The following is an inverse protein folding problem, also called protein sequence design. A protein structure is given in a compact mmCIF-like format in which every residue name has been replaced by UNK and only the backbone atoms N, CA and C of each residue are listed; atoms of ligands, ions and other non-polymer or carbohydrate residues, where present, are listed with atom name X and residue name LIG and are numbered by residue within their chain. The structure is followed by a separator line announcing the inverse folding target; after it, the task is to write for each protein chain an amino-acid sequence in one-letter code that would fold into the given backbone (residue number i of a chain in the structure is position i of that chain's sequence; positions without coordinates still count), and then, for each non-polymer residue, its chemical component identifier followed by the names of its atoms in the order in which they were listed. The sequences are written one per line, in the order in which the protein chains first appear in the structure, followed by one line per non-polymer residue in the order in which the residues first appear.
data_IF_078541315564
#
_entry.id   IF_078541315564
#
_cell.length_a   1.000
_cell.length_b   1.000
_cell.length_c   1.000
_cell.angle_alpha   90.00
_cell.angle_beta   90.00
_cell.angle_gamma   90.00
#
_symmetry.space_group_name_H-M   'P 1'
#
loop_
_entity.id
_entity.type
_entity.pdbx_description
1 polymer ?
#
# COMPACT_ATOMS: atom_id res chain seq x y z
N UNK A 1 26.69 -24.81 31.46
CA UNK A 1 26.02 -23.69 30.72
C UNK A 1 25.47 -23.83 29.38
N UNK A 2 24.13 -23.55 29.15
CA UNK A 2 23.42 -24.49 28.28
C UNK A 2 23.22 -22.99 27.23
N UNK A 3 23.71 -22.74 25.82
CA UNK A 3 23.86 -21.77 25.22
C UNK A 3 21.96 -22.08 24.56
N UNK A 4 21.09 -21.50 24.77
CA UNK A 4 19.77 -21.59 24.11
C UNK A 4 19.92 -21.03 22.70
N UNK A 5 20.42 -21.59 21.67
CA UNK A 5 19.74 -21.19 20.26
C UNK A 5 18.54 -21.16 19.71
N UNK A 6 18.00 -19.98 19.79
CA UNK A 6 16.55 -19.53 19.08
C UNK A 6 17.28 -19.50 17.25
N UNK A 7 16.84 -20.62 17.41
CA UNK A 7 15.97 -21.12 15.99
C UNK A 7 14.85 -20.17 15.34
N UNK A 8 15.21 -19.58 15.10
CA UNK A 8 14.20 -18.75 14.11
C UNK A 8 13.96 -19.74 12.82
N UNK A 9 12.41 -20.59 13.13
CA UNK A 9 11.78 -21.09 11.82
C UNK A 9 11.24 -20.12 11.04
N UNK A 10 11.70 -20.07 10.03
CA UNK A 10 11.16 -19.36 8.25
C UNK A 10 10.08 -19.96 8.08
N UNK A 11 9.11 -19.53 9.10
CA UNK A 11 7.41 -20.11 8.70
C UNK A 11 7.25 -19.68 7.03
N UNK A 12 7.44 -20.45 6.30
CA UNK A 12 6.82 -19.77 4.75
C UNK A 12 5.09 -20.12 4.92
N UNK A 13 4.82 -18.62 4.96
CA UNK A 13 3.37 -17.78 5.33
C UNK A 13 3.10 -18.75 3.77
N UNK A 14 1.83 -19.06 4.11
CA UNK A 14 0.79 -20.21 2.90
C UNK A 14 0.86 -19.34 1.52
N UNK A 15 1.04 -19.64 0.92
CA UNK A 15 0.89 -18.64 -0.82
C UNK A 15 -0.36 -18.40 -1.15
N UNK A 16 -1.01 -17.49 -1.11
CA UNK A 16 -2.09 -17.77 -1.53
C UNK A 16 -2.78 -17.68 -3.00
N UNK A 17 -3.96 -18.65 -2.95
CA UNK A 17 -3.97 -19.31 -4.29
C UNK A 17 -4.50 -18.34 -5.06
N UNK A 18 -4.83 -17.41 -4.97
CA UNK A 18 -5.41 -16.47 -6.10
C UNK A 18 -4.33 -15.96 -6.81
N UNK A 19 -3.10 -15.83 -5.97
CA UNK A 19 -1.63 -15.35 -6.44
C UNK A 19 -1.18 -16.07 -7.42
N UNK A 20 -1.12 -17.46 -7.77
CA UNK A 20 -0.56 -18.11 -7.77
C UNK A 20 -0.88 -18.64 -9.29
N UNK A 21 -1.84 -18.45 -10.35
CA UNK A 21 -1.83 -18.62 -11.69
C UNK A 21 -1.31 -17.09 -12.22
N UNK A 22 -1.12 -17.12 -13.41
CA UNK A 22 -0.74 -16.24 -14.43
C UNK A 22 -1.90 -15.68 -15.17
N UNK A 23 -1.91 -14.69 -15.05
CA UNK A 23 -3.17 -13.28 -15.62
C UNK A 23 -3.39 -13.51 -16.87
N UNK A 24 -4.39 -15.32 -17.25
CA UNK A 24 -5.22 -14.53 -18.26
C UNK A 24 -5.93 -13.61 -17.78
N UNK A 25 -6.21 -12.14 -18.25
CA UNK A 25 -7.59 -12.00 -18.27
C UNK A 25 -8.73 -12.58 -18.50
N UNK A 26 -9.03 -13.49 -18.45
CA UNK A 26 -10.63 -14.03 -18.56
C UNK A 26 -11.40 -12.95 -18.26
N UNK A 27 -12.17 -12.65 -19.69
CA UNK A 27 -14.01 -12.28 -19.49
C UNK A 27 -14.57 -13.28 -19.28
N UNK A 28 -14.90 -12.34 -18.01
CA UNK A 28 -15.76 -12.82 -17.32
C UNK A 28 -17.09 -12.94 -17.61
N UNK A 29 -17.95 -14.37 -17.95
CA UNK A 29 -19.44 -14.72 -18.37
C UNK A 29 -20.46 -13.21 -17.96
N UNK A 30 -21.23 -12.91 -18.37
CA UNK A 30 -22.28 -11.96 -17.62
C UNK A 30 -22.83 -13.09 -16.61
N UNK A 31 -22.72 -14.29 -16.86
CA UNK A 31 -23.60 -15.10 -15.50
C UNK A 31 -22.69 -15.04 -13.83
N UNK A 32 -21.85 -14.43 -14.56
CA UNK A 32 -21.19 -14.20 -13.15
C UNK A 32 -21.34 -13.17 -12.34
N UNK A 33 -22.78 -12.32 -12.37
CA UNK A 33 -23.21 -11.33 -12.29
C UNK A 33 -24.11 -11.42 -10.92
N UNK A 34 -23.56 -11.90 -10.19
CA UNK A 34 -23.99 -12.38 -8.55
C UNK A 34 -23.38 -11.24 -7.97
N UNK A 35 -22.05 -11.19 -8.59
CA UNK A 35 -20.63 -10.55 -8.15
C UNK A 35 -20.54 -9.10 -7.94
N UNK A 36 -21.51 -8.34 -9.12
CA UNK A 36 -22.11 -7.05 -9.34
C UNK A 36 -22.49 -6.64 -8.02
N UNK A 37 -21.64 -5.91 -7.59
CA UNK A 37 -22.54 -4.74 -6.32
C UNK A 37 -23.35 -4.05 -7.10
N UNK A 38 -25.01 -4.73 -7.04
CA UNK A 38 -25.78 -3.60 -7.43
C UNK A 38 -25.21 -2.38 -6.99
N UNK A 39 -24.89 -1.38 -7.96
CA UNK A 39 -24.14 0.33 -7.51
C UNK A 39 -26.28 1.06 -7.45
N UNK A 40 -26.68 0.16 -6.39
CA UNK A 40 -28.07 1.01 -6.29
C UNK A 40 -27.73 0.55 -4.51
N UNK A 41 -27.89 1.56 -4.05
CA UNK A 41 -27.40 1.42 -2.28
C UNK A 41 -27.42 2.95 -1.70
N UNK A 42 -27.55 3.11 -0.93
CA UNK A 42 -27.16 4.26 0.02
C UNK A 42 -26.01 5.37 -0.68
N UNK A 43 -25.93 6.28 -0.72
CA UNK A 43 -24.91 6.58 -0.75
C UNK A 43 -24.74 7.87 0.21
N UNK A 44 -23.22 7.83 0.49
CA UNK A 44 -22.88 8.63 1.37
C UNK A 44 -21.99 9.99 1.25
N UNK A 45 -22.01 11.27 1.81
CA UNK A 45 -21.07 11.93 1.49
C UNK A 45 -19.69 11.91 2.34
N UNK A 46 -18.89 11.93 1.83
CA UNK A 46 -17.11 12.26 2.28
C UNK A 46 -16.98 13.68 2.01
N UNK A 47 -16.51 14.19 3.75
CA UNK A 47 -15.97 15.55 3.23
C UNK A 47 -14.23 15.14 3.46
N UNK A 48 -13.34 15.41 2.81
CA UNK A 48 -11.93 15.33 2.73
C UNK A 48 -11.14 16.84 2.93
N UNK A 49 -9.93 16.68 4.14
CA UNK A 49 -9.71 17.89 4.44
C UNK A 49 -10.30 19.10 5.50
N UNK A 50 -9.41 19.74 5.99
CA UNK A 50 -10.43 20.91 6.78
C UNK A 50 -11.60 21.36 6.65
N UNK A 51 -12.27 21.78 7.11
CA UNK A 51 -14.14 22.02 7.27
C UNK A 51 -13.93 23.04 6.52
N UNK A 52 -13.44 24.29 6.36
CA UNK A 52 -13.69 25.59 5.17
C UNK A 52 -13.28 25.38 4.16
N UNK A 53 -12.35 24.21 3.49
CA UNK A 53 -11.74 24.15 2.02
C UNK A 53 -12.06 22.30 2.18
N UNK A 54 -12.94 21.75 2.37
CA UNK A 54 -12.97 19.91 2.40
C UNK A 54 -13.81 20.19 0.98
N UNK A 55 -13.18 19.25 0.54
CA UNK A 55 -13.63 18.87 -0.93
C UNK A 55 -14.68 17.34 -0.77
N UNK A 56 -15.55 17.34 -1.29
CA UNK A 56 -16.95 16.80 -1.27
C UNK A 56 -16.59 15.43 -2.33
N UNK A 57 -17.17 14.29 -1.48
CA UNK A 57 -17.09 13.30 -2.83
C UNK A 57 -18.43 12.40 -2.36
N UNK A 58 -18.99 11.33 -2.88
CA UNK A 58 -20.20 11.03 -3.18
C UNK A 58 -19.91 9.43 -3.55
N UNK A 59 -20.02 8.39 -2.28
CA UNK A 59 -19.98 6.70 -2.57
C UNK A 59 -20.90 6.37 -2.47
N UNK A 60 -20.73 4.98 -2.88
CA UNK A 60 -21.80 4.19 -2.43
C UNK A 60 -21.14 3.40 -0.56
N UNK A 61 -21.80 3.50 0.27
CA UNK A 61 -22.28 2.90 1.60
C UNK A 61 -21.52 1.22 1.48
N UNK A 62 -22.51 0.63 1.37
CA UNK A 62 -22.17 -0.71 0.73
C UNK A 62 -20.56 -0.76 0.22
N UNK A 63 -20.40 -0.04 -0.63
CA UNK A 63 -18.86 -0.18 -1.52
C UNK A 63 -17.61 0.33 -0.44
N UNK A 64 -18.14 1.24 0.06
CA UNK A 64 -17.25 1.74 1.29
C UNK A 64 -17.06 0.80 2.74
N UNK A 65 -18.26 0.17 2.75
CA UNK A 65 -18.04 -0.52 4.19
C UNK A 65 -17.60 -1.85 4.19
N UNK A 66 -17.62 -1.96 2.32
CA UNK A 66 -16.93 -3.09 2.54
C UNK A 66 -15.11 -3.45 1.91
N UNK A 67 -15.07 -2.32 1.93
CA UNK A 67 -13.34 -2.23 1.57
C UNK A 67 -12.53 -1.48 2.65
N UNK A 68 -13.10 -0.67 3.65
CA UNK A 68 -12.90 -0.36 4.55
C UNK A 68 -13.39 -0.22 6.29
N UNK A 69 -12.99 -1.01 7.22
CA UNK A 69 -13.48 -1.28 8.79
C UNK A 69 -14.04 0.36 9.06
N UNK A 70 -12.94 1.12 8.88
CA UNK A 70 -13.52 2.47 9.39
C UNK A 70 -14.84 2.95 8.78
N UNK A 71 -15.19 3.27 7.47
CA UNK A 71 -16.19 3.27 7.42
C UNK A 71 -17.63 2.46 7.30
N UNK A 72 -16.95 0.98 7.70
CA UNK A 72 -18.20 0.27 8.45
C UNK A 72 -18.45 0.59 9.72
N UNK A 73 -17.28 0.78 10.44
CA UNK A 73 -17.67 1.48 11.61
C UNK A 73 -18.66 2.79 11.67
N UNK A 74 -18.26 3.62 11.05
CA UNK A 74 -19.29 5.26 10.80
C UNK A 74 -20.38 4.91 10.71
N UNK A 75 -20.76 3.79 9.55
CA UNK A 75 -22.01 3.91 8.89
C UNK A 75 -23.20 2.56 9.96
N UNK A 76 -22.68 2.28 11.51
CA UNK A 76 -23.30 1.60 12.17
C UNK A 76 -24.49 2.29 12.49
N UNK A 77 -25.37 1.54 12.66
CA UNK A 77 -26.80 2.03 13.53
C UNK A 77 -26.62 2.76 14.89
N UNK A 78 -27.07 4.17 15.09
CA UNK A 78 -26.58 4.73 16.54
C UNK A 78 -25.23 5.96 16.31
N UNK A 79 -24.87 5.82 15.32
CA UNK A 79 -23.81 6.91 15.17
C UNK A 79 -24.40 8.26 14.39
N UNK A 80 -23.54 9.01 14.58
CA UNK A 80 -24.23 10.19 13.92
C UNK A 80 -24.17 10.30 12.52
N UNK A 81 -23.04 10.22 11.72
CA UNK A 81 -22.50 9.72 10.71
C UNK A 81 -23.28 8.86 9.68
N UNK A 82 -24.24 7.97 10.24
CA UNK A 82 -24.83 6.86 10.15
C UNK A 82 -25.91 7.26 9.87
N UNK A 83 -26.63 8.01 10.96
CA UNK A 83 -27.95 9.57 10.79
C UNK A 83 -27.60 10.54 9.44
N UNK A 84 -26.81 11.07 9.49
CA UNK A 84 -26.70 11.84 8.60
C UNK A 84 -26.38 11.51 7.16
N UNK A 85 -25.63 10.76 7.05
CA UNK A 85 -25.10 9.94 5.70
C UNK A 85 -23.62 10.81 5.60
N UNK A 86 -23.05 11.50 6.18
CA UNK A 86 -21.92 12.51 5.88
C UNK A 86 -20.48 11.48 6.93
N UNK A 87 -19.63 11.64 6.44
CA UNK A 87 -18.55 11.17 7.20
C UNK A 87 -17.20 12.29 6.58
N UNK A 88 -16.94 13.01 8.07
CA UNK A 88 -15.84 13.75 7.88
C UNK A 88 -14.33 13.23 8.44
N UNK A 89 -13.92 13.73 7.25
CA UNK A 89 -11.70 13.79 7.43
C UNK A 89 -11.17 14.95 7.46
N UNK A 90 -11.27 15.61 8.82
CA UNK A 90 -10.61 16.90 8.62
C UNK A 90 -9.47 16.78 9.23
N UNK A 91 -8.76 15.76 9.28
CA UNK A 91 -7.02 15.64 9.79
C UNK A 91 -6.29 15.09 8.64
N UNK A 92 -6.79 15.17 7.32
CA UNK A 92 -6.19 14.66 5.99
C UNK A 92 -5.59 15.93 5.39
N UNK A 93 -4.49 15.49 5.56
CA UNK A 93 -3.70 17.46 4.43
C UNK A 93 -4.45 17.83 3.91
N UNK A 94 -4.65 19.17 3.09
CA UNK A 94 -5.45 19.57 1.96
C UNK A 94 -4.89 18.98 0.99
N UNK A 95 -3.54 18.60 0.27
CA UNK A 95 -3.59 17.84 -0.99
C UNK A 95 -4.15 15.88 -1.00
N UNK A 96 -4.58 15.80 -0.14
CA UNK A 96 -5.23 14.53 0.79
C UNK A 96 -6.44 14.06 -0.62
N UNK A 97 -7.15 15.32 -1.13
CA UNK A 97 -7.83 15.13 -2.35
C UNK A 97 -7.61 14.59 -3.06
N UNK A 98 -6.60 14.61 -3.33
CA UNK A 98 -6.10 13.80 -4.67
C UNK A 98 -5.90 12.40 -4.55
N UNK A 99 -5.16 12.07 -3.61
CA UNK A 99 -4.87 10.43 -2.92
C UNK A 99 -6.40 9.50 -2.79
N UNK A 100 -7.40 10.50 -2.04
CA UNK A 100 -8.49 9.98 -1.87
C UNK A 100 -9.24 9.71 -3.20
N UNK A 101 -8.76 10.63 -4.21
CA UNK A 101 -9.46 9.94 -5.41
C UNK A 101 -9.15 8.47 -5.93
N UNK A 102 -7.96 8.31 -5.51
CA UNK A 102 -7.34 7.04 -5.67
C UNK A 102 -7.26 5.73 -5.14
N UNK A 103 -8.02 6.29 -3.94
CA UNK A 103 -9.10 5.61 -3.36
C UNK A 103 -10.27 5.28 -3.34
N UNK A 104 -11.17 6.31 -4.10
CA UNK A 104 -12.39 6.20 -5.17
C UNK A 104 -12.03 5.20 -6.22
N UNK A 105 -11.25 5.61 -7.27
CA UNK A 105 -10.43 4.94 -8.07
C UNK A 105 -10.77 3.24 -7.83
N UNK A 106 -10.18 2.95 -6.90
CA UNK A 106 -10.08 1.39 -6.08
C UNK A 106 -10.99 0.73 -5.51
N UNK A 107 -12.29 1.67 -5.09
CA UNK A 107 -13.56 0.93 -4.62
C UNK A 107 -14.15 0.62 -5.78
N UNK A 108 -14.21 1.54 -7.43
CA UNK A 108 -15.03 0.86 -8.03
C UNK A 108 -14.36 0.13 -9.30
N UNK A 109 -13.13 0.23 -8.98
CA UNK A 109 -12.25 -0.69 -10.72
C UNK A 109 -11.63 -1.71 -9.91
N UNK A 110 -11.18 -1.88 -8.44
CA UNK A 110 -9.85 -2.76 -8.17
C UNK A 110 -8.37 -1.90 -8.14
N UNK A 111 -8.19 -0.86 -8.76
CA UNK A 111 -6.82 -0.23 -9.54
C UNK A 111 -6.48 1.13 -9.06
N UNK A 112 -5.14 0.85 -8.51
CA UNK A 112 -4.81 2.10 -7.93
C UNK A 112 -4.09 2.77 -9.26
N UNK A 113 -4.65 4.22 -9.32
CA UNK A 113 -4.13 5.44 -10.80
C UNK A 113 -2.89 6.17 -10.16
N UNK A 114 -1.58 5.81 -10.00
CA UNK A 114 -0.43 6.55 -9.49
C UNK A 114 -0.33 7.81 -10.63
N UNK A 115 -0.51 7.37 -11.87
CA UNK A 115 0.28 8.46 -12.64
C UNK A 115 -0.79 8.93 -13.56
N UNK A 116 -0.96 10.51 -13.39
CA UNK A 116 -1.50 11.71 -14.00
C UNK A 116 -1.20 11.53 -15.88
N UNK A 117 -1.91 10.99 -16.72
CA UNK A 117 -1.97 11.38 -17.99
C UNK A 117 -1.33 12.38 -18.17
N UNK A 118 0.05 12.86 -18.38
CA UNK A 118 0.78 14.47 -19.06
C UNK A 118 1.48 14.49 -18.28
N UNK A 119 1.73 13.75 -17.36
CA UNK A 119 2.77 13.62 -16.31
C UNK A 119 3.93 13.43 -16.08
N UNK A 120 3.63 11.58 -17.63
CA UNK A 120 3.75 10.77 -17.73
C UNK A 120 5.77 10.31 -17.37
N UNK A 121 6.13 11.63 -17.39
CA UNK A 121 7.87 11.59 -17.83
C UNK A 121 8.00 12.83 -16.97
N UNK A 122 7.80 13.21 -15.64
CA UNK A 122 8.54 14.36 -14.78
C UNK A 122 9.67 13.63 -14.67
N UNK A 123 10.83 14.46 -14.49
CA UNK A 123 12.11 14.00 -14.31
C UNK A 123 12.71 12.86 -14.00
N UNK A 124 12.13 13.05 -12.86
CA UNK A 124 12.51 11.87 -11.06
C UNK A 124 11.52 10.77 -11.13
N UNK A 125 10.45 10.66 -11.23
CA UNK A 125 9.52 10.06 -10.97
C UNK A 125 9.25 9.99 -9.24
N UNK A 126 9.72 10.98 -8.78
CA UNK A 126 9.29 11.19 -6.88
C UNK A 126 7.95 11.29 -6.91
N UNK A 127 7.29 12.48 -7.64
CA UNK A 127 6.18 12.55 -7.19
C UNK A 127 5.42 11.25 -7.38
N UNK A 128 5.20 10.32 -8.02
CA UNK A 128 4.01 9.14 -7.86
C UNK A 128 5.09 8.28 -6.73
N UNK A 129 6.07 8.50 -6.31
CA UNK A 129 6.37 7.43 -4.90
C UNK A 129 6.08 8.60 -3.58
N UNK A 130 5.75 9.57 -3.83
CA UNK A 130 4.70 10.09 -2.45
C UNK A 130 3.65 10.21 -2.80
N UNK A 131 2.84 10.38 -4.20
CA UNK A 131 1.43 9.94 -3.88
C UNK A 131 1.05 8.54 -3.78
N UNK A 132 2.20 7.36 -3.97
CA UNK A 132 1.84 6.24 -3.59
C UNK A 132 1.85 5.92 -2.20
N UNK A 133 3.27 6.50 -1.42
CA UNK A 133 3.40 6.83 0.23
C UNK A 133 2.21 6.92 0.77
N UNK A 134 1.32 8.46 0.31
CA UNK A 134 0.16 8.91 0.61
C UNK A 134 -0.70 7.95 0.90
N UNK A 135 -1.15 7.75 -0.22
CA UNK A 135 -2.14 6.59 -0.96
C UNK A 135 -2.04 5.26 -0.02
N UNK A 136 -0.88 5.03 0.61
CA UNK A 136 -0.70 3.89 1.44
C UNK A 136 -0.82 4.13 3.06
N UNK A 137 -0.63 5.78 3.19
CA UNK A 137 -0.99 6.01 4.93
C UNK A 137 -2.23 6.43 5.03
N UNK A 138 -3.01 6.75 3.72
CA UNK A 138 -4.30 6.71 3.71
C UNK A 138 -5.32 5.72 3.99
N UNK A 139 -4.63 4.53 3.47
CA UNK A 139 -5.19 3.17 3.66
C UNK A 139 -5.51 2.86 5.08
N UNK A 140 -4.29 3.04 5.96
CA UNK A 140 -3.71 2.85 6.94
C UNK A 140 -5.09 3.70 8.11
N UNK A 141 -5.20 4.92 7.72
CA UNK A 141 -6.23 5.56 8.68
C UNK A 141 -7.64 5.44 8.15
N UNK A 142 -7.99 4.47 6.85
CA UNK A 142 -9.13 4.20 6.85
C UNK A 142 -9.10 2.67 6.59
N UNK A 143 -8.71 1.86 7.69
CA UNK A 143 -8.02 0.44 7.80
C UNK A 143 -8.62 -0.30 6.64
N UNK A 144 -8.10 -0.05 5.59
CA UNK A 144 -8.42 -0.82 3.96
C UNK A 144 -7.56 -1.24 3.60
N UNK A 145 -7.48 -2.77 4.58
CA UNK A 145 -6.06 -3.58 4.06
C UNK A 145 -5.98 -4.03 2.58
N UNK A 146 -7.45 -3.87 2.22
CA UNK A 146 -7.70 -4.39 0.49
C UNK A 146 -6.89 -3.06 -0.51
N UNK A 147 -6.60 -1.80 0.22
CA UNK A 147 -6.44 -0.74 -0.59
C UNK A 147 -5.44 -0.40 -0.63
N UNK A 148 -4.57 -0.78 1.03
CA UNK A 148 -3.09 -0.88 1.17
C UNK A 148 -2.59 -2.11 0.09
N UNK A 149 -3.25 -2.86 0.09
CA UNK A 149 -2.17 -4.34 -0.97
C UNK A 149 -2.51 -3.92 -2.20
N UNK A 150 -3.57 -3.05 -2.84
CA UNK A 150 -3.07 -2.51 -4.42
C UNK A 150 -2.04 -1.78 -4.09
N UNK A 151 -2.21 -0.68 -3.16
CA UNK A 151 -0.63 0.31 -3.49
C UNK A 151 0.49 -0.07 -3.48
N UNK A 152 0.72 -1.26 -2.60
CA UNK A 152 1.72 -2.36 -2.74
C UNK A 152 2.39 -2.78 -4.05
N UNK A 153 1.13 -3.52 -4.76
CA UNK A 153 0.86 -3.67 -5.93
C UNK A 153 1.56 -2.68 -7.22
N UNK A 154 0.93 -1.47 -7.35
CA UNK A 154 1.28 -0.19 -7.90
C UNK A 154 3.20 -0.39 -7.31
N UNK A 155 3.56 -0.20 -6.02
CA UNK A 155 4.72 0.43 -5.60
C UNK A 155 5.70 -0.68 -6.28
N UNK A 156 5.05 -2.27 -6.60
CA UNK A 156 5.93 -3.18 -7.04
C UNK A 156 6.02 -2.94 -8.50
N UNK A 157 4.97 -3.02 -9.24
CA UNK A 157 5.23 -2.36 -10.90
C UNK A 157 6.41 -1.44 -10.80
N UNK A 158 5.99 -0.40 -10.48
CA UNK A 158 6.66 1.11 -10.45
C UNK A 158 8.32 0.73 -10.27
N UNK A 159 8.28 -0.10 -9.21
CA UNK A 159 10.21 -0.09 -9.48
C UNK A 159 10.73 -1.30 -10.26
N UNK A 160 9.58 -1.76 -10.92
CA UNK A 160 10.27 -2.63 -12.05
C UNK A 160 10.05 -2.03 -13.40
N UNK A 161 9.25 -0.59 -13.46
CA UNK A 161 9.32 -0.10 -14.86
C UNK A 161 10.12 1.13 -15.28
N UNK A 162 10.76 1.48 -13.64
CA UNK A 162 11.52 2.61 -13.46
C UNK A 162 12.69 2.88 -12.53
N UNK A 163 13.56 3.46 -12.89
CA UNK A 163 14.81 3.59 -12.14
C UNK A 163 14.42 4.26 -11.30
N UNK A 164 13.71 5.11 -10.56
CA UNK A 164 13.57 6.07 -9.44
C UNK A 164 12.80 4.97 -8.75
N UNK A 165 13.82 5.07 -7.05
CA UNK A 165 13.65 4.63 -5.74
C UNK A 165 12.83 5.57 -4.73
N UNK A 166 12.03 4.96 -4.25
CA UNK A 166 11.44 5.78 -2.83
C UNK A 166 12.67 6.32 -2.10
N UNK A 167 12.51 7.71 -1.70
CA UNK A 167 13.71 8.27 -0.45
C UNK A 167 12.48 9.12 0.47
N UNK A 168 12.11 10.41 0.12
CA UNK A 168 10.99 10.81 0.64
C UNK A 168 9.95 10.15 1.96
N UNK A 169 9.44 9.06 0.65
CA UNK A 169 8.51 8.48 1.90
C UNK A 169 8.87 7.06 3.17
N UNK A 170 9.86 7.19 3.01
CA UNK A 170 10.32 5.98 4.08
C UNK A 170 10.22 6.27 5.39
N UNK A 171 10.08 8.19 6.01
CA UNK A 171 9.87 8.67 7.16
C UNK A 171 8.55 8.72 7.65
N UNK A 172 7.03 9.37 6.32
CA UNK A 172 6.35 8.64 6.54
C UNK A 172 5.45 7.58 6.71
N UNK A 173 5.97 6.64 5.94
CA UNK A 173 5.68 5.57 6.01
C UNK A 173 5.87 4.58 7.37
N UNK A 174 7.06 5.00 7.96
CA UNK A 174 7.37 4.25 9.07
C UNK A 174 6.50 4.81 10.15
N UNK A 175 6.50 6.66 9.84
CA UNK A 175 5.47 6.97 11.23
C UNK A 175 4.21 6.24 11.19
N UNK A 176 3.40 6.22 10.25
CA UNK A 176 2.43 5.32 10.11
C UNK A 176 2.12 4.04 9.96
N UNK A 177 3.15 3.15 10.31
CA UNK A 177 3.17 1.66 10.10
C UNK A 177 3.55 1.18 11.08
N UNK A 178 2.94 -0.17 11.58
CA UNK A 178 3.47 -0.67 12.96
C UNK A 178 4.97 -1.32 12.82
N UNK A 179 5.94 -1.98 13.49
CA UNK A 179 7.11 -2.39 13.75
C UNK A 179 6.36 -3.64 13.14
N UNK A 180 7.36 -4.48 11.73
CA UNK A 180 6.99 -5.38 11.39
C UNK A 180 6.39 -5.66 10.29
N UNK A 181 5.70 -4.18 10.15
CA UNK A 181 4.67 -4.51 8.97
C UNK A 181 5.12 -4.92 7.48
N UNK A 182 4.65 -5.36 6.99
CA UNK A 182 5.35 -5.77 5.49
C UNK A 182 5.41 -4.26 4.27
N UNK A 183 4.85 -3.33 4.64
CA UNK A 183 5.28 -2.28 3.87
C UNK A 183 7.04 -1.52 4.56
N UNK A 184 7.31 -1.61 5.66
CA UNK A 184 8.65 -1.38 6.17
C UNK A 184 9.57 -2.58 5.73
N UNK A 185 9.13 -3.95 5.48
CA UNK A 185 9.78 -4.83 4.91
C UNK A 185 9.63 -4.45 3.37
N UNK A 186 9.13 -4.46 2.53
CA UNK A 186 9.25 -3.72 1.32
C UNK A 186 10.43 -2.51 0.75
N UNK A 187 10.18 -1.45 1.88
CA UNK A 187 11.27 -0.17 2.10
C UNK A 187 12.76 -0.79 2.15
N UNK A 188 13.32 -1.37 3.18
CA UNK A 188 14.12 -2.19 3.46
C UNK A 188 14.80 -2.82 2.26
N UNK A 189 13.76 -3.90 1.59
CA UNK A 189 14.50 -4.74 0.19
C UNK A 189 14.54 -3.72 -1.08
N UNK A 190 13.54 -2.59 -1.26
CA UNK A 190 14.25 -1.79 -1.86
C UNK A 190 15.23 -0.96 -1.93
N UNK A 191 15.58 -0.75 -0.80
CA UNK A 191 16.91 0.32 -0.62
C UNK A 191 17.81 -0.76 -0.74
N UNK A 192 17.99 -2.32 0.01
CA UNK A 192 19.17 -3.01 -0.03
C UNK A 192 19.43 -3.16 -1.69
N UNK A 193 18.66 -3.34 -2.27
CA UNK A 193 18.51 -3.91 -4.32
C UNK A 193 18.72 -2.66 -5.04
N UNK A 194 18.04 -1.93 -4.87
CA UNK A 194 18.07 -1.01 -5.86
C UNK A 194 18.70 0.66 -5.71
N UNK A 195 18.84 1.33 -4.28
CA UNK A 195 19.65 2.38 -3.51
C UNK A 195 21.16 2.24 -4.34
N UNK A 196 21.14 3.64 -4.49
CA UNK A 196 22.94 4.09 -4.89
C UNK A 196 22.83 4.71 -3.29
N UNK A 197 24.46 5.28 -3.69
CA UNK A 197 25.29 5.81 -2.90
C UNK A 197 24.57 7.40 -2.66
N UNK A 198 24.17 8.14 -3.70
CA UNK A 198 23.27 9.13 -3.82
C UNK A 198 21.75 9.20 -3.16
N UNK A 199 21.19 7.64 -3.38
CA UNK A 199 19.62 7.31 -2.60
C UNK A 199 19.84 7.62 -1.63
N UNK A 200 20.73 6.35 -1.14
CA UNK A 200 21.09 6.93 0.31
C UNK A 200 21.22 8.74 0.57
N UNK A 201 22.01 9.21 0.90
CA UNK A 201 22.51 10.51 1.02
C UNK A 201 21.52 11.56 0.47
N UNK A 202 20.63 11.47 -0.15
CA UNK A 202 19.57 12.13 -0.21
C UNK A 202 17.89 11.90 0.62
N UNK A 203 18.52 11.29 1.67
CA UNK A 203 17.07 11.25 2.61
C UNK A 203 17.39 12.45 3.66
N UNK A 204 16.61 13.41 3.94
CA UNK A 204 16.41 14.48 4.85
C UNK A 204 16.63 13.72 6.40
N UNK A 205 17.07 14.14 6.89
CA UNK A 205 17.96 13.60 8.54
C UNK A 205 17.66 14.05 9.77
N UNK A 206 17.04 15.31 9.26
CA UNK A 206 16.58 16.35 10.42
C UNK A 206 15.25 15.60 11.17
N UNK A 207 14.30 15.05 10.61
CA UNK A 207 13.16 14.87 11.20
C UNK A 207 12.77 13.96 12.07
N UNK A 208 13.31 12.44 11.94
CA UNK A 208 13.36 11.57 13.24
C UNK A 208 14.16 10.95 12.72
N UNK A 209 15.67 11.07 13.87
CA UNK A 209 16.68 10.35 13.64
C UNK A 209 16.49 8.65 14.69
N UNK A 210 15.27 8.76 15.76
CA UNK A 210 15.51 7.51 15.53
C UNK A 210 14.60 6.52 14.75
N UNK A 211 13.75 6.89 13.77
CA UNK A 211 13.00 6.38 13.21
C UNK A 211 14.04 6.09 11.64
N UNK A 212 15.04 6.39 11.39
CA UNK A 212 16.38 6.90 10.32
C UNK A 212 16.62 5.69 10.84
N UNK A 213 17.07 5.29 12.46
CA UNK A 213 18.65 4.46 12.99
C UNK A 213 17.83 3.10 12.66
N UNK A 214 16.61 3.36 13.09
CA UNK A 214 15.63 1.37 13.12
C UNK A 214 15.93 1.23 11.41
N UNK A 215 15.78 1.80 10.49
CA UNK A 215 15.45 2.02 9.18
C UNK A 215 16.61 1.44 8.83
N UNK A 216 17.39 2.02 8.95
CA UNK A 216 18.99 2.02 8.71
C UNK A 216 19.33 0.52 9.19
N UNK A 217 19.38 0.45 10.23
CA UNK A 217 19.42 -0.93 10.72
C UNK A 217 19.18 -2.01 10.16
N UNK A 218 17.91 -2.05 9.50
CA UNK A 218 17.08 -2.92 8.88
C UNK A 218 17.77 -3.26 7.42
N UNK A 219 18.35 -2.21 7.03
CA UNK A 219 19.05 -1.98 5.63
C UNK A 219 20.04 -2.66 5.90
N UNK A 220 20.77 -2.49 7.03
CA UNK A 220 22.25 -3.43 7.26
C UNK A 220 21.94 -4.68 7.04
N UNK A 221 20.85 -4.94 8.28
CA UNK A 221 20.93 -6.47 8.58
C UNK A 221 20.29 -7.21 7.30
N UNK A 222 19.80 -6.53 6.58
CA UNK A 222 19.36 -7.30 4.95
C UNK A 222 20.76 -7.50 4.09
N UNK A 223 21.47 -6.44 4.23
CA UNK A 223 22.56 -6.69 3.32
C UNK A 223 23.55 -7.05 3.57
N UNK A 224 24.28 -7.59 5.08
CA UNK A 224 24.90 -8.50 5.85
C UNK A 224 23.93 -9.79 5.34
N UNK A 225 22.82 -10.40 5.62
CA UNK A 225 22.46 -11.56 4.99
C UNK A 225 22.34 -12.09 3.47
N UNK A 226 22.47 -10.57 2.82
CA UNK A 226 22.50 -11.07 1.34
C UNK A 226 24.27 -11.31 0.84
N UNK A 227 25.36 -10.58 1.53
CA UNK A 227 26.50 -11.38 1.69
C UNK A 227 26.74 -12.86 1.90
N UNK A 228 26.10 -12.92 2.77
CA UNK A 228 26.34 -14.30 3.84
C UNK A 228 25.85 -15.31 2.59
N UNK A 229 25.03 -14.93 1.89
CA UNK A 229 24.35 -16.23 0.79
C UNK A 229 25.09 -16.33 -0.64
N UNK A 230 25.03 -16.99 -0.88
CA UNK A 230 25.92 -17.92 -1.69
C UNK A 230 25.27 -16.85 -2.95
N UNK A 231 26.52 -16.25 -4.10
CA UNK A 231 26.08 -15.59 -4.99
C UNK A 231 24.99 -16.43 -5.74
N UNK A 232 23.63 -16.13 -6.72
CA UNK A 232 23.59 -16.90 -7.79
C UNK A 232 23.97 -16.98 -9.04
N UNK A 233 23.69 -17.96 -9.50
CA UNK A 233 24.88 -18.32 -10.94
C UNK A 233 24.45 -17.46 -12.00
N UNK A 234 23.75 -16.76 -11.87
CA UNK A 234 22.91 -15.48 -12.95
C UNK A 234 22.08 -14.08 -12.01
N UNK A 235 22.73 -13.20 -12.76
CA UNK A 235 22.13 -12.17 -12.07
C UNK A 235 20.72 -11.97 -11.99
N UNK A 236 20.46 -11.69 -11.17
CA UNK A 236 18.60 -11.73 -11.46
C UNK A 236 18.33 -10.39 -11.43
N UNK A 237 17.55 -9.99 -12.59
CA UNK A 237 17.47 -8.11 -13.26
C UNK A 237 16.32 -8.08 -12.13
N UNK A 238 15.49 -8.69 -11.27
CA UNK A 238 14.55 -7.87 -10.63
C UNK A 238 14.72 -8.88 -9.36
N UNK A 239 15.14 -8.53 -8.49
CA UNK A 239 15.10 -9.68 -6.97
C UNK A 239 13.73 -9.59 -6.36
N UNK A 240 13.08 -8.62 -6.65
CA UNK A 240 11.94 -8.38 -5.73
C UNK A 240 10.46 -8.82 -6.45
N UNK A 241 10.66 -8.91 -8.00
CA UNK A 241 10.22 -9.77 -8.72
C UNK A 241 9.56 -11.02 -8.45
N UNK A 242 10.64 -11.74 -8.19
CA UNK A 242 10.57 -13.40 -7.90
C UNK A 242 9.87 -13.75 -6.62
N UNK A 243 9.64 -12.48 -5.58
CA UNK A 243 8.94 -12.77 -4.16
C UNK A 243 7.42 -13.03 -4.69
N UNK A 244 6.63 -13.90 -4.06
CA UNK A 244 5.52 -14.08 -4.15
C UNK A 244 4.73 -12.78 -3.93
N UNK A 245 3.80 -12.64 -4.80
CA UNK A 245 2.80 -10.84 -4.45
C UNK A 245 2.32 -10.70 -3.45
N UNK A 246 2.20 -11.88 -2.57
CA UNK A 246 1.47 -11.34 -1.05
C UNK A 246 2.60 -11.35 -0.05
N UNK A 247 4.05 -11.20 -0.29
CA UNK A 247 4.99 -11.45 0.71
C UNK A 247 4.89 -9.49 1.37
N UNK A 248 4.56 -8.82 0.36
CA UNK A 248 4.45 -7.57 1.09
C UNK A 248 3.37 -7.00 0.88
N UNK A 249 1.98 -8.24 1.12
CA UNK A 249 0.45 -7.62 1.81
C UNK A 249 0.01 -7.73 3.13
N UNK A 250 -0.48 -6.97 3.26
CA UNK A 250 -1.25 -7.05 4.97
C UNK A 250 -2.29 -8.09 5.48
N UNK A 251 -3.21 -8.50 4.02
CA UNK A 251 -4.13 -9.12 4.15
C UNK A 251 -3.49 -10.87 4.81
N UNK A 252 -2.65 -11.15 5.39
CA UNK A 252 -2.07 -12.33 6.01
C UNK A 252 -2.86 -13.63 5.45
N UNK A 253 -3.85 -14.16 5.99
CA UNK A 253 -4.68 -15.25 5.84
C UNK A 253 -5.86 -14.89 4.93
N UNK A 254 -6.47 -13.59 5.46
CA UNK A 254 -7.59 -12.78 4.51
C UNK A 254 -7.94 -13.22 2.83
N UNK A 255 -8.58 -13.25 2.29
CA UNK A 255 -8.62 -13.22 0.97
C UNK A 255 -8.60 -11.93 0.27
N UNK A 256 -7.46 -12.65 -1.08
CA UNK A 256 -6.74 -11.05 -1.57
C UNK A 256 -7.52 -10.22 -1.93
N UNK A 257 -7.14 -9.04 -2.29
CA UNK A 257 -8.64 -7.79 -3.19
C UNK A 257 -8.48 -8.17 -4.15
N UNK A 258 -7.77 -8.70 -5.19
CA UNK A 258 -7.79 -9.28 -6.01
C UNK A 258 -8.95 -10.41 -6.75
N UNK A 259 -9.40 -11.09 -5.65
CA UNK A 259 -10.64 -11.83 -5.89
C UNK A 259 -11.65 -11.07 -5.65
N UNK A 260 -12.31 -9.49 -5.29
CA UNK A 260 -13.03 -9.29 -4.61
C UNK A 260 -13.58 -8.35 -5.91
N UNK A 261 -13.20 -8.23 -6.84
CA UNK A 261 -13.29 -7.38 -8.16
C UNK A 261 -13.33 -8.83 -9.23
#
# INVERSE_FOLDING_TARGET
MATNSIRLDGAKRPRCVACSGHEHIRRRSLTDMTTYHRLGGDIITILVGPEAIATRYFIHADLASKHSSFFQACLKNGWKEAAQRIVRLPDLPADSAAVFEDFLSFLYTGKVYSIVKGQERHADGAEEWVRLGNAWILGEVLLSTSFKDAVVDAMMHKISSDDCMPTFEILPIYRHSPAGSPIRRLMVDIAANHWSEHSALSIETDDDPAILATFFQSVTIALMKRTLQPKPAKKVKDPLGQLSQCFYRDHGVEPCYKTMF
#
